data_IF_014945423164
#
_entry.id   IF_014945423164
#
_cell.length_a   1.000
_cell.length_b   1.000
_cell.length_c   1.000
_cell.angle_alpha   90.00
_cell.angle_beta   90.00
_cell.angle_gamma   90.00
#
_symmetry.space_group_name_H-M   'P 1'
#
loop_
_entity.id
_entity.type
_entity.pdbx_description
1 polymer ?
#
# COMPACT_ATOMS: atom_id res chain seq x y z
N UNK A 1 -4.61 -27.86 -29.85
CA UNK A 1 -4.84 -26.69 -29.39
C UNK A 1 -4.16 -27.03 -27.49
N UNK A 2 -2.96 -27.92 -27.45
CA UNK A 2 -2.33 -28.07 -25.85
C UNK A 2 -1.56 -27.08 -26.16
N UNK A 3 -0.14 -26.74 -27.51
CA UNK A 3 1.19 -26.69 -27.39
C UNK A 3 0.63 -25.09 -27.60
N UNK A 4 0.42 -24.46 -27.90
CA UNK A 4 0.07 -22.90 -28.00
C UNK A 4 0.01 -22.38 -26.54
N UNK A 5 -1.09 -23.26 -25.57
CA UNK A 5 -1.17 -22.64 -23.99
C UNK A 5 0.09 -22.89 -23.61
N UNK A 6 0.75 -24.02 -23.52
CA UNK A 6 2.17 -24.36 -23.17
C UNK A 6 3.32 -23.34 -23.30
N UNK A 7 3.26 -23.03 -24.65
CA UNK A 7 4.43 -22.18 -25.17
C UNK A 7 3.73 -20.57 -24.44
N UNK A 8 2.56 -20.25 -24.60
CA UNK A 8 1.90 -19.17 -24.13
C UNK A 8 2.69 -18.70 -22.40
N UNK A 9 2.09 -20.17 -21.75
CA UNK A 9 2.35 -20.22 -20.42
C UNK A 9 4.18 -19.89 -20.43
N UNK A 10 4.58 -20.87 -20.83
CA UNK A 10 6.33 -20.65 -20.59
C UNK A 10 6.88 -18.94 -21.06
N UNK A 11 6.79 -18.16 -21.97
CA UNK A 11 6.63 -17.54 -22.32
C UNK A 11 6.15 -16.53 -21.51
N UNK A 12 4.67 -16.42 -20.60
CA UNK A 12 4.34 -15.42 -19.62
C UNK A 12 5.72 -15.87 -18.13
N UNK A 13 6.19 -16.97 -17.95
CA UNK A 13 6.47 -17.28 -17.06
C UNK A 13 8.05 -16.34 -16.89
N UNK A 14 8.76 -16.71 -18.34
CA UNK A 14 9.84 -16.39 -18.81
C UNK A 14 9.91 -15.11 -18.58
N UNK A 15 8.63 -13.97 -18.95
CA UNK A 15 8.66 -12.84 -18.53
C UNK A 15 8.96 -11.90 -17.51
N UNK A 16 8.58 -13.12 -16.13
CA UNK A 16 8.65 -12.72 -14.87
C UNK A 16 9.61 -12.99 -14.23
N UNK A 17 10.99 -14.07 -14.86
CA UNK A 17 11.81 -13.85 -14.19
C UNK A 17 12.77 -12.76 -14.84
N UNK A 18 12.64 -12.60 -16.01
CA UNK A 18 13.48 -10.96 -17.18
C UNK A 18 13.20 -10.20 -16.08
N UNK A 19 12.33 -9.56 -14.95
CA UNK A 19 12.12 -8.71 -14.57
C UNK A 19 12.63 -8.48 -12.90
N UNK A 20 12.97 -9.91 -12.89
CA UNK A 20 13.55 -10.03 -11.64
C UNK A 20 15.53 -10.16 -11.86
N UNK A 21 15.80 -10.26 -13.01
CA UNK A 21 16.80 -10.81 -13.71
C UNK A 21 17.56 -8.83 -13.45
N UNK A 22 16.51 -8.33 -14.20
CA UNK A 22 16.63 -6.86 -14.09
C UNK A 22 16.63 -6.06 -12.83
N UNK A 23 16.00 -6.35 -12.01
CA UNK A 23 16.04 -5.85 -10.45
C UNK A 23 17.61 -6.17 -9.81
N UNK A 24 17.92 -7.94 -10.08
CA UNK A 24 19.28 -8.01 -9.76
C UNK A 24 20.82 -7.47 -10.13
N UNK A 25 20.02 -7.09 -11.28
CA UNK A 25 21.25 -6.61 -12.69
C UNK A 25 21.65 -5.10 -11.79
N UNK A 26 20.72 -4.51 -12.14
CA UNK A 26 20.07 -3.22 -11.73
C UNK A 26 21.33 -2.80 -9.98
N UNK A 27 20.57 -4.06 -9.43
CA UNK A 27 21.48 -3.67 -7.58
C UNK A 27 22.79 -3.87 -7.82
N UNK A 28 22.59 -5.42 -8.58
CA UNK A 28 24.49 -5.38 -9.36
C UNK A 28 25.25 -4.30 -9.49
N UNK A 29 25.27 -4.20 -10.13
CA UNK A 29 25.64 -2.68 -10.66
C UNK A 29 25.71 -1.67 -9.73
N UNK A 30 24.93 -1.23 -9.14
CA UNK A 30 24.60 -0.10 -8.06
C UNK A 30 25.98 -0.39 -7.09
N UNK A 31 25.94 -1.62 -6.88
CA UNK A 31 26.65 -2.29 -5.61
C UNK A 31 28.37 -1.93 -6.43
N UNK A 32 28.14 -2.63 -7.33
CA UNK A 32 29.45 -2.39 -8.12
C UNK A 32 30.09 -1.28 -8.28
N UNK A 33 29.27 -0.83 -8.17
CA UNK A 33 29.63 1.45 -8.54
C UNK A 33 30.52 1.72 -7.29
N UNK A 34 29.85 1.19 -6.38
CA UNK A 34 30.38 1.44 -5.21
C UNK A 34 31.39 0.77 -4.79
N UNK A 35 31.90 -0.21 -5.05
CA UNK A 35 33.26 -0.92 -4.71
C UNK A 35 34.43 0.06 -5.26
N UNK A 36 33.67 0.45 -6.06
CA UNK A 36 34.96 1.80 -7.02
C UNK A 36 35.58 2.87 -6.39
N UNK A 37 35.13 3.29 -5.04
CA UNK A 37 35.44 4.22 -3.98
C UNK A 37 36.51 3.61 -3.25
N UNK A 38 37.73 4.41 -3.27
CA UNK A 38 38.58 3.94 -2.31
C UNK A 38 38.42 4.35 -1.00
N UNK A 39 37.77 5.56 -0.67
CA UNK A 39 37.96 6.01 0.90
C UNK A 39 36.63 5.88 1.23
N UNK A 40 36.05 5.68 2.00
CA UNK A 40 35.03 5.81 2.82
C UNK A 40 34.30 7.53 3.19
N UNK A 41 35.22 8.15 2.85
CA UNK A 41 34.81 9.79 3.43
C UNK A 41 34.40 10.24 2.13
N UNK A 42 34.61 10.10 0.84
CA UNK A 42 34.95 10.50 -0.43
C UNK A 42 33.16 11.09 -0.81
N UNK A 43 33.26 11.59 -2.06
CA UNK A 43 31.83 12.48 -1.93
C UNK A 43 31.58 11.36 -2.99
N UNK A 44 29.83 11.30 -3.12
CA UNK A 44 29.14 10.81 -4.52
C UNK A 44 29.48 11.89 -5.50
N UNK A 45 29.65 11.79 -6.87
CA UNK A 45 29.67 12.70 -7.34
C UNK A 45 28.49 12.97 -8.35
N UNK A 46 27.69 13.88 -8.89
CA UNK A 46 26.37 14.00 -9.25
C UNK A 46 26.02 13.53 -10.61
N UNK A 47 27.25 12.93 -11.30
CA UNK A 47 26.97 12.01 -12.31
C UNK A 47 27.06 10.59 -11.92
N UNK A 48 27.55 10.15 -11.09
CA UNK A 48 27.56 8.78 -9.97
C UNK A 48 26.10 8.62 -9.21
N UNK A 49 26.02 9.97 -8.50
CA UNK A 49 24.42 9.57 -8.26
C UNK A 49 23.29 9.56 -8.93
N UNK A 50 23.01 10.68 -10.20
CA UNK A 50 22.34 10.26 -11.20
C UNK A 50 22.63 8.88 -12.01
N UNK A 51 23.33 8.50 -12.09
CA UNK A 51 23.46 7.12 -12.24
C UNK A 51 22.91 5.89 -11.29
N UNK A 52 23.39 5.69 -9.61
CA UNK A 52 22.70 5.58 -8.85
C UNK A 52 21.02 5.28 -8.62
N UNK A 53 20.51 7.07 -9.26
CA UNK A 53 19.00 7.11 -8.88
C UNK A 53 18.16 6.10 -10.52
N UNK A 54 19.01 6.74 -11.52
CA UNK A 54 18.30 5.65 -12.50
C UNK A 54 18.30 4.11 -12.23
N UNK A 55 19.48 3.98 -11.84
CA UNK A 55 19.41 2.14 -11.43
C UNK A 55 18.76 1.95 -10.11
N UNK A 56 18.71 2.96 -9.11
CA UNK A 56 17.33 2.59 -7.98
C UNK A 56 16.12 2.71 -8.97
N UNK A 57 15.39 3.57 -9.93
CA UNK A 57 14.27 3.52 -10.70
C UNK A 57 14.40 2.24 -11.33
N UNK A 58 15.02 1.76 -12.57
CA UNK A 58 15.17 0.38 -12.76
C UNK A 58 14.63 -0.72 -11.96
N UNK A 59 15.44 -0.74 -10.55
CA UNK A 59 15.68 -1.69 -9.35
C UNK A 59 13.99 -1.90 -8.77
N UNK A 60 13.33 -0.62 -8.66
CA UNK A 60 12.31 -0.49 -7.82
C UNK A 60 10.85 -0.85 -8.78
N UNK A 61 10.99 -0.11 -10.11
CA UNK A 61 10.24 -0.61 -11.39
C UNK A 61 9.58 -2.12 -11.65
N UNK A 62 11.35 -2.85 -11.96
CA UNK A 62 11.31 -4.13 -12.15
C UNK A 62 11.16 -5.10 -11.29
N UNK A 63 11.62 -4.89 -9.79
CA UNK A 63 10.84 -5.45 -8.78
C UNK A 63 9.35 -5.87 -8.56
N UNK A 64 8.83 -4.28 -8.78
CA UNK A 64 7.42 -4.21 -8.16
C UNK A 64 6.61 -5.52 -10.06
N UNK A 65 7.00 -4.78 -11.25
CA UNK A 65 6.44 -5.35 -11.85
C UNK A 65 6.62 -7.23 -11.79
N UNK A 66 7.99 -7.65 -11.39
CA UNK A 66 8.34 -8.89 -10.82
C UNK A 66 7.72 -9.81 -9.81
N UNK A 67 7.37 -8.92 -8.74
CA UNK A 67 6.00 -8.97 -7.63
C UNK A 67 4.73 -9.44 -8.38
N UNK A 68 4.42 -8.40 -9.28
CA UNK A 68 2.52 -8.38 -9.85
C UNK A 68 2.85 -8.98 -10.92
N UNK A 69 3.63 -9.64 -11.60
CA UNK A 69 3.87 -10.96 -12.49
C UNK A 69 3.97 -11.72 -11.96
N UNK A 70 4.36 -12.49 -10.86
CA UNK A 70 4.90 -13.69 -9.99
C UNK A 70 3.20 -14.05 -9.65
N UNK A 71 2.81 -13.05 -8.61
CA UNK A 71 1.46 -13.36 -7.98
C UNK A 71 0.28 -13.37 -8.97
N UNK A 72 -0.28 -12.63 -10.20
CA UNK A 72 -1.12 -12.92 -11.14
C UNK A 72 -0.66 -14.22 -12.18
N UNK A 73 0.39 -14.17 -12.42
CA UNK A 73 0.44 -14.85 -13.79
C UNK A 73 1.24 -16.38 -13.41
N UNK A 74 2.11 -16.89 -12.43
CA UNK A 74 2.74 -18.15 -11.74
C UNK A 74 1.66 -18.74 -11.27
N UNK A 75 1.59 -20.02 -11.54
CA UNK A 75 0.79 -21.58 -11.37
C UNK A 75 0.94 -21.41 -9.75
N UNK A 76 2.02 -20.93 -8.33
CA UNK A 76 2.20 -20.59 -7.25
C UNK A 76 1.15 -19.31 -6.85
N UNK A 77 1.43 -18.14 -7.66
CA UNK A 77 0.53 -17.24 -6.87
C UNK A 77 -0.63 -17.44 -7.58
N UNK A 78 -1.38 -17.70 -8.50
CA UNK A 78 -2.77 -18.17 -8.96
C UNK A 78 -3.37 -19.00 -7.88
N UNK A 79 -3.03 -19.82 -7.31
CA UNK A 79 -2.97 -20.82 -5.91
C UNK A 79 -3.01 -19.94 -4.92
N UNK A 80 -2.00 -19.15 -4.47
CA UNK A 80 -2.18 -17.84 -3.59
C UNK A 80 -3.19 -17.20 -3.39
N UNK A 81 -3.29 -16.52 -4.71
CA UNK A 81 -4.71 -15.83 -5.02
C UNK A 81 -6.39 -16.36 -4.80
N UNK A 82 -6.13 -17.51 -5.12
CA UNK A 82 -7.51 -18.24 -5.15
C UNK A 82 -7.20 -18.56 -3.46
N UNK A 83 -6.66 -19.19 -2.94
CA UNK A 83 -6.57 -19.89 -1.64
C UNK A 83 -7.00 -18.54 -0.33
N UNK A 84 -6.52 -17.27 -0.52
CA UNK A 84 -6.91 -16.05 -0.08
C UNK A 84 -7.80 -15.18 -0.83
N UNK A 85 -9.09 -15.39 -1.64
CA UNK A 85 -10.06 -15.07 -2.10
C UNK A 85 -9.24 -13.24 -2.56
N UNK A 86 -8.40 -13.47 -3.02
CA UNK A 86 -7.43 -11.94 -2.88
C UNK A 86 -8.21 -11.08 -4.36
N UNK A 87 -8.61 -9.79 -4.65
CA UNK A 87 -9.22 -9.12 -5.78
C UNK A 87 -7.23 -8.85 -6.55
N UNK A 88 -7.71 -7.74 -7.31
CA UNK A 88 -6.39 -7.08 -7.87
C UNK A 88 -6.02 -5.98 -7.30
N UNK A 89 -6.43 -5.12 -7.03
CA UNK A 89 -6.42 -4.12 -5.72
C UNK A 89 -5.87 -4.75 -4.38
N UNK A 90 -6.14 -6.45 -3.69
CA UNK A 90 -5.34 -6.75 -3.08
C UNK A 90 -4.14 -7.44 -3.16
N UNK A 91 -3.85 -7.74 -4.07
CA UNK A 91 -2.72 -8.08 -5.04
C UNK A 91 -1.50 -7.01 -5.43
N UNK A 92 -2.05 -6.30 -5.74
CA UNK A 92 -1.26 -4.61 -6.02
C UNK A 92 -0.87 -3.87 -4.43
N UNK A 93 -1.79 -3.69 -3.27
CA UNK A 93 -1.55 -3.35 -2.40
C UNK A 93 -0.25 -4.63 -1.35
N UNK A 94 -0.28 -5.88 -1.52
CA UNK A 94 0.86 -6.84 -1.11
C UNK A 94 1.64 -6.20 -1.84
N UNK A 95 2.43 -6.18 -2.89
CA UNK A 95 3.39 -6.30 -4.20
C UNK A 95 3.98 -4.79 -3.31
N UNK A 96 3.04 -3.68 -3.57
CA UNK A 96 3.59 -2.16 -2.70
C UNK A 96 3.98 -2.24 -1.42
N UNK A 97 3.56 -3.18 -0.70
CA UNK A 97 4.07 -3.63 0.53
C UNK A 97 5.36 -4.09 0.80
N UNK A 98 5.65 -5.33 0.12
CA UNK A 98 6.72 -5.86 -0.14
C UNK A 98 7.91 -5.01 -0.35
N UNK A 99 7.58 -4.48 -1.54
CA UNK A 99 8.81 -3.17 -2.09
C UNK A 99 9.31 -2.37 -1.28
N UNK A 100 8.42 -1.76 -0.18
CA UNK A 100 8.13 -0.80 0.83
C UNK A 100 8.98 -1.50 1.96
N UNK A 101 8.65 -2.78 2.37
CA UNK A 101 9.45 -3.43 3.22
C UNK A 101 10.98 -3.51 3.05
N UNK A 102 11.42 -4.12 1.87
CA UNK A 102 12.54 -4.27 0.90
C UNK A 102 13.48 -3.03 0.99
N UNK A 103 12.73 -1.75 0.76
CA UNK A 103 13.67 -0.41 0.44
C UNK A 103 13.55 0.09 2.42
N UNK A 104 12.89 -0.31 3.09
CA UNK A 104 13.25 0.12 4.35
C UNK A 104 13.98 -0.69 4.95
N UNK A 105 14.11 -1.72 4.75
CA UNK A 105 15.83 -2.68 5.13
C UNK A 105 16.92 -2.20 4.46
N UNK A 106 16.84 -1.68 3.41
CA UNK A 106 18.05 -1.22 2.71
C UNK A 106 18.57 -0.18 3.59
N UNK A 107 17.36 0.83 3.71
CA UNK A 107 17.57 1.67 4.73
C UNK A 107 18.12 1.73 5.77
N UNK A 108 17.47 1.01 6.67
CA UNK A 108 17.78 1.00 8.22
C UNK A 108 19.29 -0.17 7.74
N UNK A 109 20.11 -0.92 7.14
CA UNK A 109 21.15 -1.76 6.96
C UNK A 109 22.01 -0.55 6.78
N UNK A 110 21.91 0.64 5.83
CA UNK A 110 22.75 1.94 5.56
C UNK A 110 23.26 2.65 6.77
N UNK A 111 21.94 3.02 7.12
CA UNK A 111 22.13 3.75 8.45
C UNK A 111 22.93 3.27 9.95
N UNK A 112 22.60 1.21 10.42
CA UNK A 112 23.05 0.76 10.67
C UNK A 112 25.16 0.70 10.59
N UNK A 113 24.91 0.28 9.51
CA UNK A 113 26.58 0.09 8.94
C UNK A 113 26.97 1.83 8.76
N UNK A 114 26.65 2.70 8.68
CA UNK A 114 27.14 4.55 8.90
C UNK A 114 27.20 4.54 10.01
N UNK A 115 26.24 4.56 11.27
CA UNK A 115 26.16 4.61 13.01
C UNK A 115 27.51 4.22 13.26
N UNK A 116 27.29 2.65 12.99
CA UNK A 116 28.88 1.99 13.54
C UNK A 116 29.95 2.15 13.24
N UNK A 117 30.11 2.64 11.81
CA UNK A 117 31.94 3.00 11.35
C UNK A 117 31.84 4.62 11.79
N UNK A 118 30.64 5.73 11.80
CA UNK A 118 30.61 7.39 11.82
C UNK A 118 30.71 7.99 13.21
N UNK A 119 29.45 7.04 13.94
CA UNK A 119 29.42 7.92 15.71
C UNK A 119 30.68 7.38 16.07
N UNK A 120 31.15 6.34 16.31
CA UNK A 120 32.85 6.12 16.64
C UNK A 120 33.87 7.13 16.94
N UNK A 121 33.98 8.02 15.64
CA UNK A 121 34.59 8.48 14.98
C UNK A 121 34.69 10.21 15.74
N UNK A 122 33.05 10.73 15.15
CA UNK A 122 33.08 11.98 15.36
C UNK A 122 31.48 12.08 15.25
N UNK A 123 30.10 12.18 16.61
CA UNK A 123 29.28 12.41 16.37
C UNK A 123 29.27 13.17 15.38
N UNK A 124 29.38 14.36 15.50
CA UNK A 124 28.90 15.71 14.77
C UNK A 124 29.57 15.80 13.15
N UNK A 125 30.77 15.59 13.26
CA UNK A 125 31.89 15.87 12.07
C UNK A 125 32.26 14.82 10.92
N UNK A 126 31.80 13.55 11.34
CA UNK A 126 31.96 11.99 10.62
C UNK A 126 31.15 12.48 9.36
N UNK A 127 31.53 11.70 8.43
CA UNK A 127 30.86 11.36 6.98
C UNK A 127 31.21 9.64 6.73
N UNK A 128 30.39 9.27 5.25
CA UNK A 128 30.57 8.26 4.93
C UNK A 128 29.70 8.42 3.89
N UNK A 129 30.57 7.50 2.79
CA UNK A 129 29.93 7.76 0.95
C UNK A 129 28.23 6.95 1.01
N UNK A 130 28.18 5.73 1.76
CA UNK A 130 27.07 5.02 1.56
C UNK A 130 25.52 5.37 2.35
N UNK A 131 26.17 6.92 3.02
CA UNK A 131 24.79 7.57 3.06
C UNK A 131 24.30 8.54 1.97
N UNK A 132 24.88 8.93 1.42
CA UNK A 132 24.80 9.78 -0.05
C UNK A 132 24.74 9.04 -1.08
N UNK A 133 25.39 7.61 -1.21
CA UNK A 133 25.25 6.97 -2.49
C UNK A 133 23.82 5.97 -2.54
N UNK A 134 23.26 5.70 -1.20
CA UNK A 134 21.38 5.66 -0.55
C UNK A 134 20.93 6.33 -0.99
N UNK A 135 21.56 7.68 -0.49
CA UNK A 135 20.31 8.80 -0.51
C UNK A 135 19.85 8.94 -2.37
N UNK A 136 20.73 9.25 -3.36
CA UNK A 136 20.62 9.03 -4.04
C UNK A 136 19.82 7.78 -5.15
N UNK A 137 19.82 6.74 -4.91
CA UNK A 137 19.34 5.47 -4.84
C UNK A 137 17.96 5.49 -4.47
N UNK A 138 17.51 5.42 -3.23
CA UNK A 138 16.75 5.50 -2.41
C UNK A 138 15.47 6.84 -2.97
N UNK A 139 16.01 7.91 -3.38
CA UNK A 139 14.94 9.06 -4.08
C UNK A 139 13.94 8.12 -5.22
N UNK A 140 14.94 7.17 -5.64
CA UNK A 140 13.99 6.80 -6.76
C UNK A 140 12.54 5.66 -6.16
N UNK A 141 13.11 5.60 -5.42
CA UNK A 141 12.10 4.91 -4.50
C UNK A 141 10.28 5.57 -3.72
N UNK A 142 10.96 6.54 -3.65
CA UNK A 142 10.24 8.12 -3.04
C UNK A 142 9.15 8.20 -4.48
N UNK A 143 9.26 8.06 -5.41
CA UNK A 143 8.75 8.31 -7.00
C UNK A 143 8.08 7.44 -6.84
N UNK A 144 8.58 6.20 -7.45
CA UNK A 144 8.33 4.98 -7.26
C UNK A 144 7.09 4.55 -6.87
N UNK A 145 7.15 5.10 -5.31
CA UNK A 145 6.03 4.82 -4.58
C UNK A 145 4.55 5.69 -4.45
N UNK A 146 4.78 6.77 -4.78
CA UNK A 146 3.60 7.68 -4.89
C UNK A 146 2.72 7.33 -5.93
N UNK A 147 3.48 6.53 -6.93
CA UNK A 147 2.83 6.59 -7.85
C UNK A 147 2.31 4.84 -8.03
N UNK A 148 3.14 3.96 -7.10
CA UNK A 148 2.45 2.45 -7.28
C UNK A 148 0.81 2.52 -6.09
N UNK A 149 1.03 3.42 -5.05
CA UNK A 149 0.60 3.47 -4.14
C UNK A 149 -1.17 4.73 -4.56
N UNK A 150 -0.62 5.37 -5.73
CA UNK A 150 -2.05 5.59 -6.81
C UNK A 150 -2.83 4.84 -7.53
N UNK A 151 -1.89 4.14 -8.09
CA UNK A 151 -2.64 3.07 -8.53
C UNK A 151 -3.00 1.62 -7.93
N UNK A 152 -2.79 1.34 -6.49
CA UNK A 152 -3.10 0.82 -5.46
C UNK A 152 -4.84 1.07 -5.34
N UNK A 153 -4.96 2.69 -5.08
CA UNK A 153 -5.90 3.44 -4.40
C UNK A 153 -6.62 3.12 -5.22
N UNK A 154 -6.33 3.54 -7.22
CA UNK A 154 -7.25 3.61 -8.52
C UNK A 154 -8.07 2.13 -8.68
N UNK A 155 -7.60 1.35 -8.08
CA UNK A 155 -7.67 -0.17 -8.33
C UNK A 155 -8.51 -0.43 -6.92
N UNK A 156 -8.32 -0.12 -5.73
CA UNK A 156 -9.09 -0.49 -4.48
C UNK A 156 -10.69 0.24 -4.98
N UNK A 157 -10.73 1.29 -5.75
CA UNK A 157 -12.38 1.59 -5.93
C UNK A 157 -12.92 0.97 -6.93
N UNK A 158 -12.41 0.49 -8.12
CA UNK A 158 -12.46 0.18 -9.21
C UNK A 158 -13.02 -1.45 -8.65
N UNK A 159 -12.59 -1.76 -7.64
CA UNK A 159 -12.79 -3.13 -7.45
C UNK A 159 -14.18 -3.52 -6.41
N UNK A 160 -14.14 -2.27 -5.51
CA UNK A 160 -15.38 -1.50 -4.79
C UNK A 160 -16.84 -1.59 -5.67
N UNK A 161 -16.41 -0.72 -6.64
CA UNK A 161 -17.26 -0.56 -8.02
C UNK A 161 -18.12 -1.71 -8.69
N UNK A 162 -16.95 -2.57 -9.11
CA UNK A 162 -17.25 -4.12 -9.18
C UNK A 162 -18.31 -4.81 -8.05
N UNK A 163 -17.54 -4.74 -7.08
CA UNK A 163 -18.44 -5.67 -5.72
C UNK A 163 -19.94 -4.65 -5.77
N UNK A 164 -20.12 -3.38 -6.05
CA UNK A 164 -21.43 -2.59 -5.52
C UNK A 164 -22.27 -3.09 -6.57
N UNK A 165 -22.09 -3.20 -8.16
CA UNK A 165 -22.46 -3.50 -9.28
C UNK A 165 -23.08 -4.64 -9.46
N UNK A 166 -22.08 -5.88 -8.57
CA UNK A 166 -22.55 -6.91 -8.67
C UNK A 166 -23.65 -7.82 -7.90
N UNK A 167 -23.49 -6.86 -6.31
CA UNK A 167 -24.47 -7.18 -5.49
C UNK A 167 -25.70 -6.60 -5.84
N UNK A 168 -26.31 -5.20 -6.50
CA UNK A 168 -26.76 -4.95 -7.08
C UNK A 168 -28.00 -5.26 -8.20
N UNK A 169 -26.93 -6.24 -9.00
CA UNK A 169 -27.79 -6.86 -9.81
C UNK A 169 -28.02 -8.46 -9.17
N UNK A 170 -27.54 -9.07 -7.76
CA UNK A 170 -28.14 -9.76 -7.39
C UNK A 170 -29.29 -9.72 -6.39
N UNK A 171 -29.41 -8.45 -6.27
CA UNK A 171 -30.52 -7.97 -5.26
C UNK A 171 -32.38 -7.51 -6.38
N UNK A 172 -31.61 -7.85 -7.55
CA UNK A 172 -32.93 -8.16 -8.29
C UNK A 172 -33.18 -6.23 -8.73
N UNK A 173 -32.08 -5.47 -8.08
CA UNK A 173 -32.24 -4.30 -7.96
C UNK A 173 -31.94 -3.43 -9.50
N UNK A 174 -32.72 -4.11 -10.51
CA UNK A 174 -33.56 -3.48 -11.67
C UNK A 174 -33.98 -2.27 -11.71
N UNK A 175 -32.89 -0.52 -10.95
CA UNK A 175 -33.33 0.25 -10.94
C UNK A 175 -33.54 0.94 -12.66
N UNK A 176 -34.33 0.80 -13.26
CA UNK A 176 -35.02 2.04 -14.35
C UNK A 176 -35.34 2.87 -13.47
N UNK A 177 -34.58 3.85 -13.46
CA UNK A 177 -35.21 5.43 -13.71
C UNK A 177 -34.06 6.17 -13.77
N UNK A 178 -33.50 6.76 -15.23
CA UNK A 178 -32.94 7.98 -15.28
C UNK A 178 -34.03 9.13 -15.10
N UNK A 179 -33.48 10.33 -14.73
CA UNK A 179 -34.12 11.84 -14.50
C UNK A 179 -35.30 11.95 -14.28
N UNK A 180 -35.15 12.97 -13.26
CA UNK A 180 -36.12 14.22 -12.79
C UNK A 180 -35.76 14.92 -11.70
N UNK A 181 -35.72 16.17 -11.54
CA UNK A 181 -35.19 16.74 -10.53
C UNK A 181 -36.19 17.33 -9.49
N UNK A 182 -35.93 18.13 -8.26
CA UNK A 182 -36.34 19.11 -7.62
C UNK A 182 -37.23 18.65 -6.53
N UNK A 183 -37.11 19.21 -5.52
CA UNK A 183 -37.73 20.04 -4.56
C UNK A 183 -38.73 19.58 -3.68
N UNK A 184 -38.81 19.67 -1.97
CA UNK A 184 -39.14 20.48 -1.11
C UNK A 184 -40.15 19.39 -0.18
N UNK A 185 -39.54 19.38 1.12
CA UNK A 185 -40.43 19.83 2.13
C UNK A 185 -41.03 18.72 3.04
N UNK A 186 -41.09 18.96 4.39
CA UNK A 186 -41.53 19.14 5.97
C UNK A 186 -42.31 17.75 6.34
N UNK A 187 -41.98 17.15 7.34
CA UNK A 187 -42.68 17.62 8.33
C UNK A 187 -43.34 15.87 9.40
N UNK A 188 -42.36 15.68 10.57
CA UNK A 188 -43.38 15.45 11.51
C UNK A 188 -44.05 14.52 12.02
N UNK A 189 -43.98 13.25 12.83
CA UNK A 189 -44.63 12.73 14.07
C UNK A 189 -45.20 11.49 13.77
N UNK A 190 -45.41 10.30 14.81
CA UNK A 190 -46.49 9.24 14.85
C UNK A 190 -46.05 8.19 15.07
N UNK A 191 -46.52 7.50 16.60
CA UNK A 191 -46.14 6.44 17.04
C UNK A 191 -47.44 5.35 17.19
N UNK A 192 -46.78 3.81 17.22
CA UNK A 192 -47.71 2.86 17.49
C UNK A 192 -48.70 2.21 16.30
N UNK A 193 -49.04 0.78 16.62
CA UNK A 193 -48.58 -0.48 17.37
C UNK A 193 -49.21 -1.71 16.03
N UNK A 194 -49.14 -2.89 16.22
CA UNK A 194 -49.29 -4.13 16.14
C UNK A 194 -50.42 -4.46 15.07
N UNK A 195 -50.08 -5.73 14.19
CA UNK A 195 -51.26 -6.80 14.28
C UNK A 195 -50.91 -6.91 12.92
N UNK A 196 -50.74 -8.51 12.35
CA UNK A 196 -51.41 -8.99 11.84
C UNK A 196 -50.80 -10.04 10.42
N UNK A 197 -51.32 -11.30 10.53
CA UNK A 197 -50.34 -12.56 10.33
C UNK A 197 -50.40 -12.78 8.63
N UNK A 198 -49.38 -13.14 7.87
CA UNK A 198 -49.49 -13.89 7.04
C UNK A 198 -48.54 -14.66 6.35
N UNK A 199 -47.74 -15.98 6.65
CA UNK A 199 -46.52 -16.07 6.22
C UNK A 199 -46.41 -16.33 4.78
N UNK A 200 -44.76 -16.58 4.81
CA UNK A 200 -44.55 -17.32 3.55
C UNK A 200 -42.52 -17.77 3.77
N UNK A 201 -42.38 -19.22 3.92
CA UNK A 201 -41.26 -19.79 4.40
C UNK A 201 -39.85 -19.70 2.81
N UNK A 202 -39.90 -18.44 3.16
CA UNK A 202 -38.90 -18.36 2.79
C UNK A 202 -36.71 -18.87 3.24
N UNK A 203 -35.91 -19.65 2.80
CA UNK A 203 -34.86 -19.95 2.61
C UNK A 203 -33.70 -19.03 3.67
N UNK A 204 -33.38 -19.32 5.36
CA UNK A 204 -31.95 -18.78 5.72
C UNK A 204 -31.90 -18.09 5.72
N UNK A 205 -31.79 -16.71 5.73
CA UNK A 205 -31.25 -15.93 5.73
C UNK A 205 -30.14 -15.76 6.64
N UNK A 206 -28.40 -16.31 6.05
CA UNK A 206 -27.10 -16.15 6.40
C UNK A 206 -27.27 -14.76 6.46
N UNK A 207 -27.19 -14.10 7.73
CA UNK A 207 -27.24 -12.36 8.06
C UNK A 207 -26.51 -11.82 7.21
N UNK A 208 -26.94 -10.94 6.41
CA UNK A 208 -26.54 -9.56 5.90
C UNK A 208 -26.14 -8.94 6.53
N UNK A 209 -25.54 -8.96 7.63
CA UNK A 209 -25.22 -8.06 9.43
C UNK A 209 -23.94 -7.83 9.14
N UNK A 210 -22.88 -8.56 7.95
CA UNK A 210 -21.61 -7.95 8.26
C UNK A 210 -21.23 -7.40 7.01
N UNK A 211 -22.06 -7.06 6.20
CA UNK A 211 -21.85 -6.28 4.58
C UNK A 211 -22.34 -4.23 4.88
N UNK A 212 -22.83 -4.37 6.34
CA UNK A 212 -23.30 -2.78 6.01
C UNK A 212 -21.93 -2.15 6.75
N UNK A 213 -21.64 -0.93 6.18
CA UNK A 213 -20.40 0.20 6.99
C UNK A 213 -18.81 -0.53 6.20
N UNK A 214 -19.12 -1.01 5.33
CA UNK A 214 -17.84 -0.98 4.43
C UNK A 214 -17.33 0.24 3.82
N UNK A 215 -16.50 0.87 5.30
CA UNK A 215 -16.04 2.29 4.33
C UNK A 215 -14.96 1.88 4.38
N UNK A 216 -14.32 2.64 2.64
CA UNK A 216 -12.78 2.51 1.93
C UNK A 216 -12.11 3.56 3.35
N UNK A 217 -11.73 2.12 4.09
CA UNK A 217 -10.54 2.76 5.21
C UNK A 217 -8.83 3.31 4.19
N UNK A 218 -8.53 4.23 3.58
CA UNK A 218 -7.30 4.75 3.25
C UNK A 218 -6.30 4.36 4.40
N UNK A 219 -5.17 4.52 3.90
CA UNK A 219 -3.74 4.18 4.37
C UNK A 219 -3.99 4.88 5.49
N UNK A 220 -4.27 6.23 6.08
CA UNK A 220 -4.62 7.20 6.99
C UNK A 220 -5.67 6.97 7.59
N UNK A 221 -6.63 5.93 7.88
CA UNK A 221 -7.43 5.14 8.57
C UNK A 221 -8.88 6.51 8.17
N UNK A 222 -9.16 7.13 6.85
CA UNK A 222 -10.03 8.03 6.91
C UNK A 222 -11.35 7.60 5.78
N UNK A 223 -12.59 7.45 5.90
CA UNK A 223 -13.38 6.95 4.72
C UNK A 223 -13.18 7.95 3.05
N UNK A 224 -12.80 6.78 2.17
CA UNK A 224 -12.58 7.27 1.14
C UNK A 224 -13.93 7.61 0.23
N UNK A 225 -14.20 8.61 -0.08
CA UNK A 225 -15.39 9.18 -0.92
C UNK A 225 -15.43 8.36 -1.78
N UNK A 226 -16.37 7.90 -2.49
CA UNK A 226 -16.22 7.34 -3.94
C UNK A 226 -17.29 8.11 -4.96
N UNK A 227 -16.27 9.04 -5.77
CA UNK A 227 -16.87 9.71 -6.90
C UNK A 227 -17.62 9.16 -7.73
N UNK A 228 -18.77 9.99 -7.44
CA UNK A 228 -20.07 9.48 -8.99
C UNK A 228 -19.35 9.05 -10.17
N UNK A 229 -18.04 9.42 -10.99
CA UNK A 229 -17.84 9.42 -12.07
C UNK A 229 -17.10 8.18 -12.27
N UNK A 230 -16.72 7.74 -11.29
CA UNK A 230 -15.76 6.41 -11.38
C UNK A 230 -14.40 6.45 -11.62
N UNK A 231 -13.38 7.70 -11.24
CA UNK A 231 -12.44 7.76 -12.05
C UNK A 231 -11.70 8.88 -10.80
N UNK A 232 -10.77 8.67 -10.76
CA UNK A 232 -9.92 9.62 -9.34
C UNK A 232 -8.55 9.88 -10.58
N UNK A 233 -8.47 11.28 -10.99
CA UNK A 233 -7.35 11.97 -11.33
C UNK A 233 -6.00 12.15 -10.32
N UNK A 234 -5.02 11.75 -10.88
CA UNK A 234 -3.82 11.59 -9.99
C UNK A 234 -3.52 12.84 -9.39
N UNK A 235 -4.13 13.81 -10.34
CA UNK A 235 -3.77 15.47 -8.97
C UNK A 235 -5.35 15.68 -7.73
N UNK A 236 -6.24 14.95 -7.90
CA UNK A 236 -7.38 14.66 -6.92
C UNK A 236 -6.36 13.89 -5.70
N UNK A 237 -5.65 12.56 -6.26
CA UNK A 237 -5.70 11.69 -5.27
C UNK A 237 -3.95 12.92 -4.14
N UNK A 238 -3.21 13.28 -5.12
CA UNK A 238 -2.55 14.11 -4.14
C UNK A 238 -3.27 14.95 -3.35
N UNK A 239 -3.77 15.92 -3.63
CA UNK A 239 -4.46 16.73 -3.10
C UNK A 239 -5.22 16.28 -1.36
N UNK A 240 -5.89 14.94 -1.89
CA UNK A 240 -6.54 14.27 -1.00
C UNK A 240 -5.81 13.57 0.12
N UNK A 241 -4.50 12.80 -0.22
CA UNK A 241 -3.83 12.16 0.96
C UNK A 241 -2.64 13.22 1.31
N UNK A 242 -2.67 14.57 1.85
CA UNK A 242 -1.69 15.35 1.52
C UNK A 242 -0.30 15.00 2.60
N UNK A 243 -0.52 14.50 4.35
CA UNK A 243 0.18 14.16 5.10
C UNK A 243 1.04 13.32 4.31
N UNK A 244 0.83 11.91 3.46
CA UNK A 244 1.55 11.11 2.97
C UNK A 244 2.49 11.19 1.89
N UNK A 245 1.55 12.05 0.64
CA UNK A 245 2.76 13.18 -0.44
C UNK A 245 3.69 13.55 0.17
N UNK A 246 3.54 14.82 1.20
CA UNK A 246 4.22 15.76 1.92
C UNK A 246 5.73 15.06 2.06
N UNK A 247 4.96 14.12 3.15
CA UNK A 247 5.99 13.28 3.59
C UNK A 247 7.10 12.25 2.45
N UNK A 248 6.74 11.97 1.91
CA UNK A 248 7.33 11.49 0.82
C UNK A 248 8.33 11.83 -0.18
N UNK A 249 7.42 13.07 -0.71
CA UNK A 249 8.37 14.41 -1.24
C UNK A 249 9.20 14.92 -0.63
N UNK A 250 9.14 15.32 0.62
CA UNK A 250 10.06 16.12 1.31
C UNK A 250 11.38 14.90 1.79
N UNK A 251 10.94 13.71 2.06
CA UNK A 251 12.06 12.78 2.06
C UNK A 251 12.57 12.66 1.02
N UNK A 252 12.12 12.42 -0.02
CA UNK A 252 12.48 11.83 -1.31
C UNK A 252 13.86 13.45 -1.86
N UNK A 253 13.41 14.39 -1.86
CA UNK A 253 13.95 15.66 -2.40
C UNK A 253 14.63 16.37 -1.77
N UNK A 254 13.99 17.06 -0.29
CA UNK A 254 14.49 18.10 1.05
C UNK A 254 15.77 16.36 1.87
N UNK A 255 15.59 15.35 1.69
CA UNK A 255 16.34 14.43 2.48
C UNK A 255 17.70 14.53 1.50
N UNK A 256 17.50 14.30 0.54
CA UNK A 256 18.30 14.05 -0.49
C UNK A 256 19.50 15.12 -0.73
N UNK A 257 18.73 16.61 -1.03
CA UNK A 257 19.92 17.78 -1.16
C UNK A 257 20.35 17.97 0.28
N UNK A 258 19.68 17.46 1.18
CA UNK A 258 20.29 17.66 2.73
C UNK A 258 21.29 17.06 2.77
N UNK A 259 21.26 15.88 2.82
CA UNK A 259 22.52 14.63 2.36
C UNK A 259 23.46 15.01 1.55
N UNK A 260 23.04 15.08 0.21
CA UNK A 260 24.29 15.91 -0.91
C UNK A 260 25.01 17.23 -0.35
N UNK A 261 23.70 17.94 -0.67
CA UNK A 261 24.77 19.56 0.19
C UNK A 261 24.97 19.61 0.77
N UNK A 262 24.53 19.87 1.54
CA UNK A 262 24.57 19.78 3.51
C UNK A 262 25.68 19.40 3.95
N UNK A 263 27.23 19.36 3.57
CA UNK A 263 27.95 19.11 4.60
C UNK A 263 29.05 19.88 4.89
N UNK A 264 28.95 19.45 6.04
CA UNK A 264 30.00 20.19 7.17
C UNK A 264 30.25 18.98 8.70
N UNK A 265 29.19 17.72 8.63
CA UNK A 265 29.31 17.02 9.43
C UNK A 265 27.76 16.24 9.57
N UNK A 266 27.90 14.98 10.83
CA UNK A 266 26.65 15.05 10.89
C UNK A 266 25.81 13.63 10.80
N UNK A 267 26.46 13.08 9.82
CA UNK A 267 26.17 11.61 8.87
C UNK A 267 25.43 10.81 9.86
N UNK A 268 26.22 10.72 11.28
CA UNK A 268 26.21 9.82 12.11
C UNK A 268 24.41 10.23 12.73
N UNK A 269 23.82 11.48 13.01
CA UNK A 269 22.97 12.13 13.26
C UNK A 269 21.92 11.11 12.04
N UNK A 270 22.07 11.55 11.25
CA UNK A 270 20.92 10.70 9.87
C UNK A 270 21.30 9.65 10.11
N UNK A 271 22.40 9.00 10.07
CA UNK A 271 22.07 7.60 10.24
C UNK A 271 21.15 7.16 11.18
N UNK A 272 20.77 7.42 12.44
CA UNK A 272 19.56 7.30 13.12
C UNK A 272 18.34 7.51 12.49
N UNK A 273 17.98 8.57 11.62
CA UNK A 273 16.74 8.69 10.91
C UNK A 273 16.85 7.38 9.90
N UNK A 274 17.64 6.78 9.17
CA UNK A 274 17.53 6.06 8.35
C UNK A 274 17.14 4.72 9.09
N UNK A 275 17.73 4.26 10.75
CA UNK A 275 17.33 3.47 11.06
C UNK A 275 15.85 3.49 11.83
N UNK A 276 14.94 4.76 11.84
CA UNK A 276 13.38 4.80 11.62
C UNK A 276 13.04 3.68 10.84
N UNK A 277 13.57 3.23 9.84
CA UNK A 277 13.29 2.37 9.14
C UNK A 277 12.69 1.09 9.31
N UNK A 278 13.40 0.60 10.35
CA UNK A 278 13.76 -0.86 10.87
C UNK A 278 11.95 -1.01 11.21
N UNK A 279 10.75 -0.62 11.61
CA UNK A 279 9.33 -0.64 11.78
C UNK A 279 8.82 -0.68 10.66
N UNK A 280 8.88 -0.33 9.63
CA UNK A 280 8.34 -0.08 8.19
C UNK A 280 8.05 -1.52 8.26
N UNK A 281 9.12 -2.61 7.99
CA UNK A 281 9.07 -3.82 7.34
C UNK A 281 7.28 -4.78 8.33
N UNK A 282 7.70 -4.43 9.79
CA UNK A 282 6.40 -5.13 10.85
C UNK A 282 4.87 -4.20 10.27
N UNK A 283 5.32 -3.01 9.91
CA UNK A 283 3.92 -1.88 9.58
C UNK A 283 3.07 -3.17 7.93
N UNK A 284 4.26 -3.04 6.91
CA UNK A 284 4.27 -3.55 6.14
C UNK A 284 3.79 -5.20 6.04
N UNK A 285 3.77 -5.53 6.56
CA UNK A 285 3.56 -7.15 7.43
C UNK A 285 2.39 -7.37 7.75
N UNK A 286 1.75 -6.07 8.39
CA UNK A 286 0.31 -6.46 9.26
C UNK A 286 -0.25 -5.91 8.20
N UNK A 287 0.17 -4.65 7.28
CA UNK A 287 -0.83 -4.50 5.77
C UNK A 287 -1.63 -5.87 4.93
N UNK A 288 -0.28 -7.01 4.74
CA UNK A 288 -0.37 -7.93 4.35
C UNK A 288 -1.10 -8.90 4.60
N UNK A 289 -0.56 -9.08 5.70
CA UNK A 289 -1.58 -10.29 7.32
C UNK A 289 -3.51 -9.75 6.99
N UNK A 290 -3.06 -8.64 6.79
CA UNK A 290 -4.99 -7.38 7.07
C UNK A 290 -5.71 -7.90 5.52
N UNK A 291 -4.58 -7.75 4.43
CA UNK A 291 -5.48 -8.21 3.11
C UNK A 291 -5.45 -9.59 2.69
N UNK A 292 -4.61 -10.22 3.52
CA UNK A 292 -5.35 -11.81 3.19
C UNK A 292 -5.87 -12.31 4.52
N UNK A 293 -6.52 -11.45 4.47
CA UNK A 293 -7.99 -11.68 5.82
C UNK A 293 -7.30 -12.63 7.12
N UNK A 294 -6.30 -12.35 7.62
CA UNK A 294 -5.47 -13.16 8.57
C UNK A 294 -5.47 -12.57 9.98
N UNK A 295 -6.85 -11.54 9.87
CA UNK A 295 -6.70 -10.55 11.08
C UNK A 295 -6.90 -11.77 12.57
N UNK A 296 -6.97 -12.60 12.72
CA UNK A 296 -7.78 -13.50 13.84
C UNK A 296 -6.22 -14.09 13.65
N UNK A 297 -5.52 -14.68 13.39
CA UNK A 297 -4.30 -15.18 13.50
C UNK A 297 -2.98 -14.76 14.31
N UNK A 298 -2.90 -15.53 15.43
CA UNK A 298 -1.62 -15.43 16.22
C UNK A 298 -0.46 -14.91 15.47
N UNK A 299 -0.15 -15.28 14.19
CA UNK A 299 1.20 -14.10 13.33
C UNK A 299 0.76 -12.33 13.16
N UNK A 300 -0.62 -12.39 13.10
CA UNK A 300 -1.18 -11.27 12.82
C UNK A 300 -1.22 -10.43 14.33
N UNK A 301 -1.36 -10.93 15.68
CA UNK A 301 -1.09 -10.35 17.07
C UNK A 301 0.67 -10.03 16.99
N UNK A 302 1.21 -11.28 17.17
CA UNK A 302 2.87 -11.43 16.93
C UNK A 302 3.34 -9.66 16.72
N UNK A 303 3.11 -10.03 15.20
CA UNK A 303 3.33 -8.91 13.87
C UNK A 303 2.71 -7.23 15.07
N UNK A 304 1.88 -7.48 14.75
CA UNK A 304 0.90 -6.34 15.51
C UNK A 304 2.36 -5.58 16.94
N UNK A 305 2.26 -6.57 17.80
CA UNK A 305 3.50 -6.32 19.18
C UNK A 305 4.63 -6.00 18.30
N UNK A 306 5.37 -6.51 17.59
CA UNK A 306 6.34 -5.97 17.04
C UNK A 306 6.54 -4.94 16.46
N UNK A 307 5.45 -4.57 15.64
CA UNK A 307 5.57 -3.69 15.07
C UNK A 307 5.57 -2.45 15.85
N UNK A 308 4.37 -2.54 16.68
CA UNK A 308 4.46 -1.81 18.19
C UNK A 308 5.90 -1.55 18.73
N UNK A 309 6.45 -2.18 19.35
CA UNK A 309 7.71 -2.31 20.02
C UNK A 309 9.00 -1.25 19.52
N UNK A 310 8.78 -1.92 17.49
CA UNK A 310 9.78 -1.49 17.04
C UNK A 310 9.73 0.22 16.81
N UNK A 311 8.40 0.56 16.46
CA UNK A 311 7.95 2.12 16.58
C UNK A 311 8.12 2.45 17.95
N UNK A 312 8.03 2.29 18.95
CA UNK A 312 8.28 3.02 20.02
C UNK A 312 10.13 3.02 20.15
N UNK A 313 10.42 2.34 20.02
CA UNK A 313 11.98 2.02 19.92
C UNK A 313 12.37 2.81 18.94
N UNK A 314 12.10 2.92 17.66
CA UNK A 314 13.28 3.74 16.53
C UNK A 314 12.31 4.31 16.24
N UNK A 315 11.84 4.80 16.47
CA UNK A 315 11.29 6.44 16.10
C UNK A 315 10.31 7.30 16.71
N UNK A 316 9.85 6.61 18.23
CA UNK A 316 9.43 7.63 19.35
C UNK A 316 10.86 7.90 20.27
N UNK A 317 11.37 6.75 20.60
CA UNK A 317 13.10 6.81 21.78
C UNK A 317 13.83 7.39 21.34
N UNK A 318 14.22 6.78 19.96
CA UNK A 318 15.58 7.41 19.13
C UNK A 318 15.46 8.86 19.09
N UNK A 319 14.37 9.61 18.66
CA UNK A 319 14.55 10.71 18.70
C UNK A 319 15.51 11.31 19.81
N UNK A 320 14.83 11.74 20.50
CA UNK A 320 15.33 12.17 22.31
C UNK A 320 16.74 11.54 22.38
N UNK A 321 17.15 10.71 22.26
CA UNK A 321 18.19 9.93 22.26
C UNK A 321 19.24 10.27 21.70
N UNK A 322 18.79 10.76 20.18
CA UNK A 322 19.77 11.09 19.24
C UNK A 322 20.39 12.57 19.87
N UNK A 323 19.10 13.57 20.08
CA UNK A 323 19.06 15.00 20.80
C UNK A 323 19.99 14.95 21.84
N UNK A 324 20.14 14.08 22.66
CA UNK A 324 20.81 14.06 24.00
C UNK A 324 22.31 14.02 23.51
N UNK A 325 22.55 12.55 22.83
CA UNK A 325 23.84 12.66 22.48
C UNK A 325 24.38 13.67 21.31
N UNK A 326 23.67 14.37 20.96
CA UNK A 326 23.96 16.02 20.74
C UNK A 326 24.56 16.57 20.99
N UNK A 327 23.73 17.15 22.62
CA UNK A 327 23.97 18.02 23.59
C UNK A 327 25.00 17.54 24.32
N UNK A 328 25.26 16.56 24.65
CA UNK A 328 26.84 16.39 25.07
C UNK A 328 27.93 15.85 24.25
N UNK A 329 27.56 15.94 22.75
CA UNK A 329 28.60 16.19 21.49
C UNK A 329 29.33 17.69 21.94
N UNK A 330 28.16 18.52 21.61
CA UNK A 330 28.12 19.86 21.55
C UNK A 330 28.42 20.89 23.46
N UNK A 331 28.54 19.84 24.36
CA UNK A 331 28.55 20.56 25.79
C UNK A 331 27.29 21.64 25.87
N UNK A 332 26.72 21.49 25.44
CA UNK A 332 25.28 22.39 26.22
C UNK A 332 24.76 21.53 26.59
N UNK A 333 23.46 22.06 28.06
CA UNK A 333 22.42 21.25 28.20
C UNK A 333 20.96 21.25 27.29
N UNK A 334 20.30 20.28 27.35
CA UNK A 334 19.43 19.10 26.28
C UNK A 334 18.47 20.16 26.06
N UNK A 335 18.01 21.38 26.42
CA UNK A 335 17.12 22.68 26.36
C UNK A 335 18.04 23.45 25.22
N UNK A 336 19.53 23.94 25.83
CA UNK A 336 19.85 24.86 24.75
C UNK A 336 20.37 23.98 22.98
N UNK A 337 20.67 22.62 23.43
CA UNK A 337 20.84 21.77 22.74
C UNK A 337 19.60 22.02 21.08
N UNK A 338 18.58 22.22 21.83
CA UNK A 338 17.38 22.24 20.58
C UNK A 338 17.06 23.40 20.10
N UNK A 339 17.61 24.32 21.17
CA UNK A 339 17.75 26.28 20.92
C UNK A 339 18.72 26.01 19.45
N UNK A 340 19.62 25.42 20.07
CA UNK A 340 21.16 25.89 19.35
C UNK A 340 20.95 25.76 17.97
N UNK A 341 19.79 24.65 17.44
CA UNK A 341 19.82 24.46 16.18
C UNK A 341 19.11 25.19 15.17
N UNK A 342 19.61 25.13 13.91
CA UNK A 342 19.14 26.38 13.11
C UNK A 342 17.71 26.23 12.45
N UNK A 343 17.26 27.23 12.52
CA UNK A 343 15.52 26.90 12.75
C UNK A 343 15.21 25.85 11.27
N UNK A 344 15.47 25.99 10.14
CA UNK A 344 15.13 24.87 8.98
C UNK A 344 15.40 23.54 9.26
N UNK A 345 16.81 23.24 10.27
CA UNK A 345 16.64 21.96 11.01
C UNK A 345 15.27 21.30 11.79
N UNK A 346 15.53 22.76 12.89
CA UNK A 346 13.76 22.37 13.95
C UNK A 346 12.31 22.23 12.97
N UNK A 347 12.50 22.82 12.21
CA UNK A 347 10.98 22.68 11.23
C UNK A 347 11.53 21.33 10.77
N UNK A 348 12.41 20.80 9.62
CA UNK A 348 12.46 19.74 9.08
C UNK A 348 12.48 18.23 10.57
N UNK A 349 13.05 18.44 11.29
CA UNK A 349 12.86 17.42 12.69
C UNK A 349 11.35 17.31 12.68
N UNK A 350 10.65 18.78 13.26
CA UNK A 350 9.15 18.57 13.50
C UNK A 350 8.37 18.10 12.75
N UNK A 351 8.56 18.42 11.25
CA UNK A 351 7.94 17.23 10.07
C UNK A 351 8.06 16.36 9.94
N UNK A 352 9.22 15.88 10.30
CA UNK A 352 9.60 14.39 10.68
C UNK A 352 8.92 13.82 11.74
N UNK A 353 9.22 14.25 12.84
CA UNK A 353 8.67 13.66 13.82
C UNK A 353 7.06 13.82 14.28
N UNK A 354 6.50 14.52 13.89
CA UNK A 354 5.01 14.63 14.47
C UNK A 354 4.13 13.87 14.00
N UNK A 355 4.59 13.43 13.01
CA UNK A 355 3.68 12.28 12.32
C UNK A 355 3.67 11.06 12.78
N UNK A 356 4.71 11.12 13.16
CA UNK A 356 5.50 9.75 13.98
C UNK A 356 4.69 9.24 15.39
N UNK A 357 4.67 10.52 16.05
CA UNK A 357 4.10 10.47 17.39
C UNK A 357 2.48 10.20 17.24
N UNK A 358 1.59 11.02 16.02
CA UNK A 358 0.20 10.23 15.91
C UNK A 358 0.34 9.67 15.66
N UNK A 359 1.45 8.55 14.46
CA UNK A 359 0.74 7.68 14.30
C UNK A 359 1.05 6.11 15.25
N UNK A 360 1.92 6.24 16.78
CA UNK A 360 2.04 5.57 17.64
C UNK A 360 1.23 5.63 19.29
N UNK A 361 0.45 6.95 18.86
CA UNK A 361 -0.82 6.98 19.19
C UNK A 361 -1.92 6.02 18.91
N UNK A 362 -2.33 6.77 17.53
CA UNK A 362 -3.36 5.38 17.09
C UNK A 362 -2.93 4.21 17.16
N UNK A 363 -1.61 3.74 16.92
CA UNK A 363 -1.03 2.23 17.24
C UNK A 363 -1.44 2.00 18.86
N UNK A 364 -1.15 2.35 19.69
CA UNK A 364 -1.51 2.45 20.98
C UNK A 364 -2.78 2.07 21.41
N UNK A 365 -3.94 2.86 20.96
CA UNK A 365 -5.43 2.92 21.07
C UNK A 365 -6.29 1.82 20.12
N UNK A 366 -5.33 1.32 19.21
CA UNK A 366 -5.54 0.16 18.73
C UNK A 366 -5.59 -0.82 19.24
N UNK A 367 -3.89 -1.22 19.75
CA UNK A 367 -3.65 -2.29 20.60
C UNK A 367 -4.57 -2.19 21.94
N UNK A 368 -5.10 -1.25 22.73
CA UNK A 368 -5.70 -1.16 23.89
C UNK A 368 -6.81 -1.30 23.66
N UNK A 369 -7.19 -1.04 22.24
CA UNK A 369 -8.90 -1.57 21.68
C UNK A 369 -9.37 -3.18 21.78
N UNK A 370 -8.05 -3.73 21.28
CA UNK A 370 -7.93 -5.01 20.89
C UNK A 370 -8.17 -5.77 22.56
N UNK A 371 -6.94 -5.31 22.99
CA UNK A 371 -7.19 -6.09 24.43
C UNK A 371 -7.98 -5.73 25.67
N UNK A 372 -8.98 -4.58 25.76
CA UNK A 372 -9.95 -4.18 26.20
C UNK A 372 -11.31 -4.65 25.96
N UNK A 373 -11.31 -5.38 24.55
CA UNK A 373 -13.02 -5.82 24.47
C UNK A 373 -13.10 -7.42 25.37
N UNK A 374 -13.66 -7.41 26.12
CA UNK A 374 -14.06 -8.53 27.03
C UNK A 374 -14.24 -9.96 26.19
N UNK A 375 -13.59 -11.15 26.13
CA UNK A 375 -13.55 -12.04 25.46
C UNK A 375 -15.23 -12.58 25.60
N UNK A 376 -16.40 -13.00 24.98
CA UNK A 376 -17.26 -13.34 25.02
C UNK A 376 -16.86 -14.75 25.99
N UNK A 377 -17.36 -14.99 27.39
CA UNK A 377 -17.47 -16.11 27.85
C UNK A 377 -17.84 -17.56 27.04
N UNK A 378 -17.26 -18.44 27.19
CA UNK A 378 -18.05 -20.05 26.10
C UNK A 378 -19.22 -20.36 26.86
N UNK A 379 -19.86 -20.19 25.92
CA UNK A 379 -21.32 -20.63 26.08
C UNK A 379 -21.05 -21.80 25.82
N UNK A 380 -21.65 -22.67 26.95
CA UNK A 380 -21.41 -24.16 27.15
C UNK A 380 -22.06 -25.17 25.60
N UNK A 381 -21.51 -26.22 25.91
CA UNK A 381 -22.30 -26.93 24.88
C UNK A 381 -23.46 -27.23 24.74
N UNK A 382 -24.43 -26.99 23.96
CA UNK A 382 -25.83 -27.28 23.75
C UNK A 382 -25.62 -28.80 23.07
N UNK A 383 -26.41 -29.88 23.75
CA UNK A 383 -26.51 -31.61 23.75
C UNK A 383 -26.99 -31.63 22.84
N UNK A 384 -26.24 -32.38 21.12
CA UNK A 384 -27.00 -33.22 20.69
C UNK A 384 -28.17 -34.03 20.52
N UNK A 385 -29.59 -33.14 19.96
CA UNK A 385 -30.96 -33.50 19.90
C UNK A 385 -31.51 -34.20 18.29
N UNK A 386 -30.71 -35.46 18.45
CA UNK A 386 -31.18 -36.51 17.11
C UNK A 386 -32.72 -36.00 17.20
N UNK A 387 -33.30 -36.26 16.09
CA UNK A 387 -34.14 -36.76 15.63
C UNK A 387 -34.64 -37.34 13.84
N UNK A 388 -34.45 -38.48 14.04
CA UNK A 388 -35.11 -39.45 12.89
C UNK A 388 -35.74 -38.67 12.12
N UNK A 389 -35.67 -38.64 10.44
CA UNK A 389 -36.53 -39.26 9.61
C UNK A 389 -35.53 -39.62 8.16
N UNK A 390 -35.84 -41.35 7.98
CA UNK A 390 -35.16 -41.49 6.60
C UNK A 390 -35.87 -41.43 5.63
N UNK A 391 -35.56 -41.26 4.02
CA UNK A 391 -36.04 -41.45 3.04
C UNK A 391 -35.52 -40.51 1.83
N UNK A 392 -34.82 -41.04 0.95
CA UNK A 392 -34.60 -41.12 0.00
C UNK A 392 -33.53 -41.18 -0.58
N UNK A 393 -32.64 -42.26 -1.44
CA UNK A 393 -31.60 -42.65 -1.99
C UNK A 393 -31.03 -41.57 -3.06
N UNK A 394 -29.50 -42.21 -4.03
CA UNK A 394 -28.55 -41.26 -4.00
C UNK A 394 -28.84 -40.68 -5.57
N UNK A 395 -28.60 -39.26 -5.41
CA UNK A 395 -27.80 -38.59 -6.65
C UNK A 395 -26.28 -37.89 -5.89
N UNK A 396 -25.40 -38.36 -6.93
CA UNK A 396 -24.08 -37.48 -6.66
C UNK A 396 -23.88 -36.66 -8.03
N UNK A 397 -22.56 -36.17 -8.00
CA UNK A 397 -22.62 -34.66 -7.95
C UNK A 397 -22.89 -33.70 -9.26
N UNK A 398 -22.49 -32.41 -9.45
CA UNK A 398 -22.65 -31.40 -10.11
C UNK A 398 -23.04 -30.12 -9.94
N UNK A 399 -22.10 -29.09 -9.80
CA UNK A 399 -22.08 -27.73 -10.22
C UNK A 399 -20.82 -26.57 -9.61
N UNK A 400 -20.00 -27.17 -9.97
CA UNK A 400 -18.73 -26.46 -9.67
C UNK A 400 -19.06 -25.25 -10.87
N UNK A 401 -19.35 -23.92 -10.10
CA UNK A 401 -19.02 -22.84 -10.50
C UNK A 401 -17.74 -22.46 -10.81
N UNK A 402 -17.21 -22.76 -12.06
CA UNK A 402 -15.68 -22.58 -12.99
C UNK A 402 -15.40 -20.87 -13.06
N UNK A 403 -14.85 -20.10 -11.96
CA UNK A 403 -14.95 -19.11 -12.21
C UNK A 403 -13.56 -18.58 -12.96
N UNK A 404 -13.11 -19.26 -13.93
CA UNK A 404 -11.73 -19.60 -14.46
C UNK A 404 -12.11 -19.02 -16.19
N UNK A 405 -12.98 -19.24 -16.54
CA UNK A 405 -13.45 -18.64 -17.71
C UNK A 405 -13.60 -17.15 -18.40
N UNK A 406 -14.18 -16.58 -17.31
CA UNK A 406 -14.41 -15.11 -17.53
C UNK A 406 -12.84 -14.14 -17.33
N UNK A 407 -11.53 -14.81 -17.12
CA UNK A 407 -10.51 -14.27 -17.76
C UNK A 407 -9.74 -14.04 -19.31
N UNK A 408 -10.35 -15.82 -19.56
CA UNK A 408 -9.34 -15.71 -21.02
C UNK A 408 -10.15 -14.49 -21.68
N UNK A 409 -11.64 -13.59 -21.48
CA UNK A 409 -12.02 -13.15 -23.11
C UNK A 409 -11.36 -11.67 -23.08
N UNK A 410 -11.04 -11.37 -21.68
CA UNK A 410 -10.52 -9.64 -21.62
C UNK A 410 -9.06 -9.61 -22.35
N UNK A 411 -8.40 -10.92 -22.83
CA UNK A 411 -7.06 -11.05 -23.44
C UNK A 411 -7.30 -11.38 -24.89
N UNK A 412 -7.92 -11.46 -25.20
CA UNK A 412 -8.28 -11.50 -26.30
C UNK A 412 -8.52 -10.16 -27.22
N UNK A 413 -9.17 -8.97 -26.53
CA UNK A 413 -9.72 -7.82 -27.37
C UNK A 413 -9.11 -6.75 -27.30
N UNK A 414 -7.53 -6.64 -26.73
CA UNK A 414 -6.35 -6.14 -27.14
C UNK A 414 -5.74 -6.02 -28.20
N UNK A 415 -6.39 -6.29 -29.32
CA UNK A 415 -6.08 -6.47 -30.97
C UNK A 415 -6.95 -5.98 -32.09
N UNK A 416 -7.28 -4.56 -31.69
CA UNK A 416 -8.22 -4.34 -33.09
C UNK A 416 -8.51 -2.32 -32.85
N UNK A 417 -7.36 -2.23 -33.39
CA UNK A 417 -7.57 -0.57 -33.52
C UNK A 417 -8.36 -0.86 -34.74
N UNK A 418 -9.79 0.37 -34.84
CA UNK A 418 -10.74 0.26 -36.07
C UNK A 418 -9.88 2.06 -36.55
N UNK A 419 -9.75 1.17 -38.04
CA UNK A 419 -8.98 2.51 -38.81
C UNK A 419 -10.22 3.41 -39.42
N UNK A 420 -9.56 4.67 -39.22
CA UNK A 420 -10.56 5.40 -39.76
C UNK A 420 -11.05 5.56 -41.14
N UNK A 421 -12.42 5.65 -41.53
CA UNK A 421 -12.98 5.38 -42.80
C UNK A 421 -14.01 6.84 -42.86
N UNK A 422 -13.30 7.45 -43.18
CA UNK A 422 -13.90 8.95 -44.18
C UNK A 422 -15.06 8.64 -44.87
N UNK A 423 -16.47 8.95 -44.12
CA UNK A 423 -17.47 8.63 -45.26
C UNK A 423 -17.60 10.74 -45.42
N UNK A 424 -17.51 10.58 -46.76
CA UNK A 424 -18.28 12.04 -47.15
C UNK A 424 -19.99 11.64 -47.47
N UNK A 425 -20.23 12.54 -46.99
CA UNK A 425 -21.70 13.23 -47.33
C UNK A 425 -21.84 14.16 -48.15
N UNK A 426 -22.93 13.93 -49.60
CA UNK A 426 -23.37 15.47 -49.93
C UNK A 426 -24.08 16.40 -49.75
N UNK A 427 -23.69 17.58 -49.94
CA UNK A 427 -24.44 19.27 -49.81
C UNK A 427 -25.72 18.97 -50.82
N UNK A 428 -27.03 19.31 -50.01
CA UNK A 428 -27.89 19.91 -50.99
C UNK A 428 -28.41 21.07 -49.98
N UNK A 429 -28.35 21.95 -50.84
CA UNK A 429 -29.01 23.35 -50.81
C UNK A 429 -30.37 23.20 -50.69
N UNK A 430 -30.79 23.95 -49.60
CA UNK A 430 -32.37 24.52 -50.00
C UNK A 430 -32.55 26.32 -49.41
N UNK A 431 -33.20 27.01 -49.82
CA UNK A 431 -33.26 28.46 -49.79
C UNK A 431 -33.91 28.63 -48.53
N UNK A 432 -33.72 30.08 -48.19
CA UNK A 432 -34.33 31.30 -47.65
C UNK A 432 -35.75 31.13 -46.68
N UNK A 433 -35.45 32.00 -46.10
CA UNK A 433 -36.24 33.33 -45.68
C UNK A 433 -35.89 34.13 -45.11
N UNK A 434 -35.26 35.40 -45.06
CA UNK A 434 -35.61 36.91 -44.77
C UNK A 434 -34.82 37.14 -43.13
#
# INVERSE_FOLDING_TARGET
MGANNVLQQRLRGSGCYMSLACSIGSMSLACGSLLQIPNITDRISLQRGLFLTSLGFIYFVSLTDFCNKYLLKTKRGLQFRKKYRLMMSDVLEITNKIVSAIQATFSFLVGFIVCKSTCSKSFVYASHFLMEAYGWFGTAYFMYDIWSMYKVHTQKIADKLKLMRLNAAATGATSSNGVNGVSLKNNSNGVSSAGGDSGDESPVRVSAQQRENDDIYDYDGECVQIPKDGKWDFIKYVITHPVMMIHHVFIGTFGLLVVTYIRGGGHCIYSYMFMMEFSTPFVSMRSILSTMRLKDSRAYIINGLLMLGSFFVFRVVMWPYVMYRYSVAINVSFWQALTTLPRGCIISIMILFLPQLYWFFLMVKGALKVFSTPKPKDAAPKKLRQSKNNNLSPVTPNAEHDFSQIYANEANNAGTKPSAIVHRQPLETNNGKI
#
